data_IF_951442850238
#
_entry.id   IF_951442850238
#
_cell.length_a   1.000
_cell.length_b   1.000
_cell.length_c   1.000
_cell.angle_alpha   90.00
_cell.angle_beta   90.00
_cell.angle_gamma   90.00
#
_symmetry.space_group_name_H-M   'P 1'
#
loop_
_entity.id
_entity.type
_entity.pdbx_description
1 polymer ?
#
# COMPACT_ATOMS: atom_id res chain seq x y z
N UNK A 1 -16.32 -13.88 3.97
CA UNK A 1 -17.77 -12.90 4.93
C UNK A 1 -16.93 -11.89 6.32
N UNK A 2 -16.01 -12.73 6.95
CA UNK A 2 -15.75 -11.81 7.85
C UNK A 2 -14.54 -10.82 7.32
N UNK A 3 -14.49 -10.88 6.07
CA UNK A 3 -13.30 -9.54 5.07
C UNK A 3 -13.90 -8.30 4.78
N UNK A 4 -14.92 -8.83 4.13
CA UNK A 4 -15.90 -7.84 3.19
C UNK A 4 -16.40 -6.82 4.19
N UNK A 5 -17.06 -7.15 5.54
CA UNK A 5 -17.38 -6.39 6.50
C UNK A 5 -16.06 -5.10 6.63
N UNK A 6 -14.67 -5.83 6.90
CA UNK A 6 -13.90 -5.15 7.68
C UNK A 6 -13.17 -4.05 6.74
N UNK A 7 -13.15 -4.25 5.48
CA UNK A 7 -13.12 -3.17 4.04
C UNK A 7 -13.74 -2.10 4.23
N UNK A 8 -15.14 -2.65 3.58
CA UNK A 8 -16.08 -2.16 3.56
C UNK A 8 -16.70 -0.64 4.90
N UNK A 9 -16.37 -1.71 5.71
CA UNK A 9 -16.02 -0.25 7.11
C UNK A 9 -15.39 0.54 7.13
N UNK A 10 -14.30 0.41 6.85
CA UNK A 10 -12.95 0.96 6.50
C UNK A 10 -13.28 2.05 5.53
N UNK A 11 -13.73 1.78 4.69
CA UNK A 11 -14.07 2.77 3.31
C UNK A 11 -15.70 3.56 3.79
N UNK A 12 -16.43 3.30 4.81
CA UNK A 12 -17.15 3.76 5.25
C UNK A 12 -17.35 5.54 4.98
N UNK A 13 -16.18 6.62 4.96
CA UNK A 13 -16.04 7.74 4.94
C UNK A 13 -16.00 8.40 3.77
N UNK A 14 -15.11 7.23 3.09
CA UNK A 14 -14.88 7.56 1.17
C UNK A 14 -16.22 7.26 1.04
N UNK A 15 -16.91 6.19 0.81
CA UNK A 15 -17.93 5.48 0.24
C UNK A 15 -19.28 6.47 0.48
N UNK A 16 -19.89 6.81 1.57
CA UNK A 16 -20.66 7.72 1.89
C UNK A 16 -20.78 8.74 1.19
N UNK A 17 -19.17 9.40 1.05
CA UNK A 17 -19.18 10.81 0.41
C UNK A 17 -19.65 10.32 -1.17
N UNK A 18 -18.70 9.00 -1.43
CA UNK A 18 -19.26 8.98 -3.46
C UNK A 18 -20.01 8.44 -3.33
N UNK A 19 -20.59 7.87 -2.83
CA UNK A 19 -21.83 7.01 -3.26
C UNK A 19 -23.28 8.31 -3.57
N UNK A 20 -22.80 8.93 -2.19
CA UNK A 20 -23.84 9.95 -2.24
C UNK A 20 -23.89 10.99 -3.36
N UNK A 21 -22.88 11.09 -3.75
CA UNK A 21 -23.27 12.07 -4.94
C UNK A 21 -23.31 11.70 -6.16
N UNK A 22 -23.04 10.36 -6.77
CA UNK A 22 -23.20 9.30 -7.72
C UNK A 22 -25.01 9.16 -7.43
N UNK A 23 -25.41 8.61 -6.40
CA UNK A 23 -26.73 8.51 -5.89
C UNK A 23 -27.82 9.74 -6.29
N UNK A 24 -27.40 11.37 -5.57
CA UNK A 24 -27.66 12.24 -6.69
C UNK A 24 -27.95 12.96 -7.62
N UNK A 25 -27.01 12.54 -8.67
CA UNK A 25 -26.58 12.13 -10.27
C UNK A 25 -27.71 11.63 -10.86
N UNK A 26 -28.31 10.05 -10.29
CA UNK A 26 -28.79 9.14 -10.29
C UNK A 26 -30.52 9.62 -10.20
N UNK A 27 -30.53 10.38 -9.17
CA UNK A 27 -32.68 10.69 -8.72
C UNK A 27 -32.11 12.12 -9.69
N UNK A 28 -31.43 13.06 -9.76
CA UNK A 28 -31.43 14.32 -10.42
C UNK A 28 -31.56 14.02 -11.51
N UNK A 29 -31.02 15.00 -12.74
CA UNK A 29 -31.28 15.20 -14.27
C UNK A 29 -29.64 15.55 -13.97
N UNK A 30 -29.01 15.01 -15.33
CA UNK A 30 -27.08 15.56 -15.21
C UNK A 30 -27.38 17.00 -15.75
N UNK A 31 -27.02 17.86 -14.55
CA UNK A 31 -26.86 19.61 -15.27
C UNK A 31 -25.43 19.81 -15.08
N UNK A 32 -25.02 21.51 -14.99
CA UNK A 32 -23.52 21.41 -14.97
C UNK A 32 -23.23 21.49 -13.73
N UNK A 33 -23.92 21.81 -12.48
CA UNK A 33 -23.74 22.41 -11.36
C UNK A 33 -24.09 20.57 -10.81
N UNK A 34 -24.69 20.00 -10.97
CA UNK A 34 -24.59 18.25 -10.50
C UNK A 34 -22.82 17.92 -10.77
N UNK A 35 -22.49 18.22 -11.70
CA UNK A 35 -21.36 17.99 -11.86
C UNK A 35 -19.91 18.26 -11.67
N UNK A 36 -20.17 19.69 -11.37
CA UNK A 36 -19.30 20.70 -10.86
C UNK A 36 -19.37 19.82 -8.97
N UNK A 37 -19.97 19.41 -8.36
CA UNK A 37 -20.10 18.88 -7.21
C UNK A 37 -19.98 17.34 -7.31
N UNK A 38 -20.45 16.66 -7.96
CA UNK A 38 -19.42 15.60 -8.21
C UNK A 38 -17.60 15.65 -8.17
N UNK A 39 -17.59 16.19 -9.07
CA UNK A 39 -15.91 16.59 -9.55
C UNK A 39 -15.65 16.86 -7.83
N UNK A 40 -15.75 18.12 -7.50
CA UNK A 40 -15.26 18.76 -6.48
C UNK A 40 -15.42 17.51 -5.30
N UNK A 41 -16.46 16.40 -4.93
CA UNK A 41 -16.39 15.17 -3.99
C UNK A 41 -15.38 14.17 -4.45
N UNK A 42 -15.28 13.90 -5.75
CA UNK A 42 -13.79 12.70 -6.34
C UNK A 42 -12.44 13.69 -5.91
N UNK A 43 -11.90 14.90 -6.39
CA UNK A 43 -10.98 15.59 -5.99
C UNK A 43 -11.03 15.45 -4.31
N UNK A 44 -11.99 15.68 -3.67
CA UNK A 44 -11.61 16.00 -2.13
C UNK A 44 -11.48 14.20 -1.47
N UNK A 45 -11.79 13.60 -2.55
CA UNK A 45 -11.92 11.83 -2.03
C UNK A 45 -9.68 11.28 -2.62
N UNK A 46 -9.43 11.85 -3.00
CA UNK A 46 -8.14 11.94 -3.34
C UNK A 46 -7.69 10.88 -4.95
N UNK A 47 -9.24 10.81 -5.68
CA UNK A 47 -9.22 10.14 -6.67
C UNK A 47 -8.20 10.32 -7.84
N UNK A 48 -7.71 12.00 -7.69
CA UNK A 48 -6.31 11.86 -8.83
C UNK A 48 -7.45 12.78 -10.15
N UNK A 49 -6.60 13.87 -10.50
CA UNK A 49 -7.35 14.72 -12.08
C UNK A 49 -7.90 13.66 -12.73
N UNK A 50 -7.12 13.22 -13.53
CA UNK A 50 -7.29 12.39 -14.70
C UNK A 50 -8.49 11.26 -14.38
N UNK A 51 -8.39 10.23 -12.90
CA UNK A 51 -9.96 9.84 -13.34
C UNK A 51 -10.88 10.07 -13.07
N UNK A 52 -10.19 11.43 -12.16
CA UNK A 52 -11.95 12.53 -12.04
C UNK A 52 -12.70 12.86 -13.73
N UNK A 53 -11.46 13.69 -14.28
CA UNK A 53 -12.12 13.69 -15.59
C UNK A 53 -12.91 12.52 -16.39
N UNK A 54 -12.11 11.77 -16.62
CA UNK A 54 -12.44 10.47 -17.49
C UNK A 54 -13.97 9.97 -16.92
N UNK A 55 -14.01 9.75 -15.71
CA UNK A 55 -15.40 9.23 -14.65
C UNK A 55 -16.37 10.63 -14.84
N UNK A 56 -16.13 12.18 -15.28
CA UNK A 56 -17.13 13.09 -15.64
C UNK A 56 -17.51 12.75 -16.91
N UNK A 57 -16.41 12.32 -18.01
CA UNK A 57 -16.73 12.23 -18.76
C UNK A 57 -17.48 10.90 -19.45
N UNK A 58 -17.45 10.01 -18.67
CA UNK A 58 -18.65 8.46 -18.85
C UNK A 58 -19.59 9.04 -18.18
N UNK A 59 -19.98 10.44 -16.82
CA UNK A 59 -21.20 10.33 -17.17
C UNK A 59 -22.09 11.29 -17.89
N UNK A 60 -20.95 12.37 -18.58
CA UNK A 60 -21.86 13.06 -19.56
C UNK A 60 -22.55 12.03 -20.84
N UNK A 61 -21.98 11.34 -21.48
CA UNK A 61 -21.79 10.20 -22.42
C UNK A 61 -23.44 9.87 -21.65
N UNK A 62 -23.59 9.00 -20.78
CA UNK A 62 -24.30 8.25 -20.85
C UNK A 62 -25.48 8.58 -19.51
N UNK A 63 -25.61 9.77 -19.43
CA UNK A 63 -26.68 10.63 -18.31
C UNK A 63 -28.05 10.28 -18.32
N UNK A 64 -28.43 9.04 -19.17
CA UNK A 64 -29.49 8.78 -19.22
C UNK A 64 -30.37 7.30 -18.69
N UNK A 65 -28.88 6.27 -18.56
CA UNK A 65 -29.21 5.17 -18.19
C UNK A 65 -27.38 4.60 -17.88
N UNK A 66 -27.74 4.10 -16.67
CA UNK A 66 -26.64 2.90 -16.12
C UNK A 66 -25.12 3.70 -15.78
N UNK A 67 -24.55 4.45 -16.03
CA UNK A 67 -23.71 5.48 -16.07
C UNK A 67 -22.50 4.87 -14.82
N UNK A 68 -23.67 4.63 -13.87
CA UNK A 68 -22.90 4.08 -12.77
C UNK A 68 -22.03 2.51 -12.80
N UNK A 69 -22.87 1.80 -13.87
CA UNK A 69 -21.79 0.22 -14.14
C UNK A 69 -20.55 0.65 -14.98
N UNK A 70 -20.91 1.98 -15.68
CA UNK A 70 -19.21 2.49 -16.90
C UNK A 70 -18.49 2.76 -15.50
N UNK A 71 -18.88 3.16 -14.94
CA UNK A 71 -18.04 4.17 -14.40
C UNK A 71 -17.01 3.15 -13.31
N UNK A 72 -17.77 1.81 -12.81
CA UNK A 72 -17.41 0.78 -12.14
C UNK A 72 -16.71 0.25 -13.16
N UNK A 73 -16.91 -0.32 -14.48
CA UNK A 73 -15.99 -0.65 -15.25
C UNK A 73 -14.66 -0.25 -15.46
N UNK A 74 -14.83 0.98 -15.71
CA UNK A 74 -13.78 2.39 -15.76
C UNK A 74 -12.89 2.10 -14.89
N UNK A 75 -13.27 2.35 -13.64
CA UNK A 75 -12.82 2.01 -12.41
C UNK A 75 -11.71 0.44 -12.23
N UNK A 76 -12.67 -0.20 -12.65
CA UNK A 76 -12.07 -1.78 -12.45
C UNK A 76 -10.91 -2.02 -13.95
N UNK A 77 -10.97 -1.35 -14.84
CA UNK A 77 -9.88 -1.51 -15.85
C UNK A 77 -8.74 -0.72 -15.46
N UNK A 78 -9.35 0.48 -14.53
CA UNK A 78 -7.95 1.58 -14.51
C UNK A 78 -7.28 0.89 -13.58
N UNK A 79 -7.85 0.14 -12.53
CA UNK A 79 -6.93 -0.96 -10.96
C UNK A 79 -6.64 -2.00 -11.63
N UNK A 80 -7.03 -2.62 -12.81
CA UNK A 80 -6.94 -4.07 -13.34
C UNK A 80 -5.01 -4.28 -13.22
N UNK A 81 -4.78 -5.51 -12.50
CA UNK A 81 -3.23 -5.71 -12.67
C UNK A 81 -2.86 -6.35 -13.41
N UNK A 82 -2.15 -6.79 -14.78
CA UNK A 82 -1.61 -7.19 -15.18
C UNK A 82 -0.60 -8.82 -14.76
N UNK A 83 -0.07 -8.19 -13.44
CA UNK A 83 0.46 -9.44 -12.88
C UNK A 83 0.21 -9.08 -11.37
N UNK A 84 0.10 -10.03 -10.14
CA UNK A 84 0.07 -10.13 -9.13
C UNK A 84 1.65 -10.47 -8.60
N UNK A 85 1.83 -9.56 -7.76
CA UNK A 85 3.32 -9.51 -7.49
C UNK A 85 3.66 -10.93 -6.60
N UNK A 86 4.27 -12.22 -7.87
CA UNK A 86 4.52 -13.07 -7.27
C UNK A 86 6.02 -13.24 -6.28
N UNK A 87 5.58 -13.64 -4.98
CA UNK A 87 7.34 -13.31 -4.19
C UNK A 87 7.85 -15.34 -5.08
N UNK A 88 9.29 -14.72 -5.83
CA UNK A 88 9.99 -16.15 -5.73
C UNK A 88 10.91 -16.07 -5.03
N UNK A 89 11.07 -17.51 -5.09
CA UNK A 89 12.32 -17.48 -3.32
C UNK A 89 13.51 -17.76 -4.25
N UNK A 90 14.57 -17.42 -3.46
CA UNK A 90 14.81 -16.47 -2.31
C UNK A 90 14.61 -15.15 -2.43
N UNK A 91 13.73 -14.71 -1.87
CA UNK A 91 13.49 -12.69 -1.87
C UNK A 91 13.93 -12.15 -0.74
N UNK A 92 14.00 -10.66 -1.46
CA UNK A 92 13.92 -9.72 -0.14
C UNK A 92 13.17 -8.65 -0.14
N UNK A 93 12.35 -8.41 0.85
CA UNK A 93 11.68 -7.40 0.64
C UNK A 93 11.79 -6.09 1.67
N UNK A 94 12.02 -4.80 0.97
CA UNK A 94 12.63 -3.66 1.46
C UNK A 94 10.98 -3.05 1.52
N UNK A 95 10.73 -2.82 2.86
CA UNK A 95 9.21 -2.20 3.65
C UNK A 95 10.26 -0.17 3.87
N UNK A 96 9.59 0.22 2.44
CA UNK A 96 9.75 1.80 2.70
C UNK A 96 8.99 3.12 2.95
N UNK A 97 8.88 3.94 3.02
CA UNK A 97 7.96 4.79 3.39
C UNK A 97 8.55 5.88 4.38
N UNK A 98 7.20 7.12 4.54
CA UNK A 98 8.15 7.86 5.61
C UNK A 98 7.75 7.31 7.34
N UNK A 99 8.52 8.60 8.04
CA UNK A 99 7.92 7.93 9.40
C UNK A 99 6.40 8.43 9.85
N UNK A 100 6.09 7.31 10.36
CA UNK A 100 4.67 7.63 10.71
C UNK A 100 3.81 6.58 10.04
N UNK A 101 3.96 6.22 8.57
CA UNK A 101 3.06 5.35 7.84
C UNK A 101 3.03 3.85 7.99
N UNK A 102 3.58 3.34 9.22
CA UNK A 102 3.69 1.79 9.80
C UNK A 102 4.54 0.89 9.03
N UNK A 103 5.46 1.40 8.83
CA UNK A 103 6.61 0.61 8.38
C UNK A 103 6.95 -0.82 8.95
N UNK A 104 7.07 -0.46 10.18
CA UNK A 104 7.50 -1.51 11.48
C UNK A 104 6.15 -2.69 11.43
N UNK A 105 5.03 -2.22 11.99
CA UNK A 105 3.90 -3.02 11.66
C UNK A 105 3.76 -3.37 10.50
N UNK A 106 4.18 -3.03 9.54
CA UNK A 106 4.00 -3.62 7.95
C UNK A 106 4.59 -4.82 8.15
N UNK A 107 5.55 -4.61 8.38
CA UNK A 107 7.03 -5.48 8.33
C UNK A 107 6.43 -6.92 9.19
N UNK A 108 5.86 -6.44 9.76
CA UNK A 108 5.30 -7.49 10.81
C UNK A 108 4.35 -8.16 10.18
N UNK A 109 3.30 -7.35 9.93
CA UNK A 109 2.02 -8.59 9.67
C UNK A 109 2.56 -8.74 8.02
N UNK A 110 3.16 -8.51 7.28
CA UNK A 110 3.69 -9.21 6.15
C UNK A 110 4.50 -10.38 6.27
N UNK A 111 5.16 -10.41 7.48
CA UNK A 111 5.70 -11.82 8.05
C UNK A 111 4.94 -12.34 8.60
N UNK A 112 3.78 -12.42 8.86
CA UNK A 112 2.50 -12.77 9.59
C UNK A 112 1.94 -13.83 8.19
N UNK A 113 1.74 -12.50 7.39
CA UNK A 113 0.75 -13.19 6.11
C UNK A 113 1.63 -14.11 5.34
N UNK A 114 2.97 -14.11 5.02
CA UNK A 114 3.90 -15.07 5.02
C UNK A 114 4.18 -16.32 5.11
N UNK A 115 4.19 -16.19 6.64
CA UNK A 115 4.35 -17.46 7.76
C UNK A 115 2.95 -18.41 7.52
N UNK A 116 2.16 -17.71 7.43
CA UNK A 116 0.78 -18.52 7.18
C UNK A 116 0.65 -19.08 5.58
N UNK A 117 1.14 -18.39 4.75
CA UNK A 117 1.17 -19.42 3.68
C UNK A 117 2.38 -20.29 3.63
N UNK A 118 3.05 -20.45 4.71
CA UNK A 118 3.85 -21.50 4.77
C UNK A 118 5.93 -21.15 4.28
N UNK A 119 5.89 -19.64 4.10
CA UNK A 119 6.98 -19.64 4.14
C UNK A 119 8.07 -19.55 5.30
N UNK A 120 9.55 -19.97 5.12
CA UNK A 120 10.30 -19.19 6.06
C UNK A 120 10.71 -18.00 6.11
N UNK A 121 10.38 -17.20 7.01
CA UNK A 121 10.92 -15.82 6.96
C UNK A 121 11.91 -15.89 8.29
N UNK A 122 12.19 -14.08 7.67
CA UNK A 122 13.19 -13.96 8.45
C UNK A 122 13.14 -12.32 8.41
N UNK A 123 12.83 -12.00 9.93
CA UNK A 123 12.93 -10.08 9.95
C UNK A 123 14.29 -9.59 10.24
N UNK A 124 14.66 -8.19 9.01
CA UNK A 124 15.82 -7.53 10.05
C UNK A 124 15.24 -6.18 10.14
N UNK A 125 16.22 -5.67 11.37
CA UNK A 125 15.50 -4.50 11.89
C UNK A 125 16.83 -3.13 10.99
N UNK A 126 16.30 -2.92 9.86
CA UNK A 126 17.32 -1.63 9.52
C UNK A 126 16.72 -0.27 9.91
N UNK A 127 16.20 -0.16 10.35
CA UNK A 127 16.10 1.73 11.50
C UNK A 127 16.89 1.58 12.39
N UNK A 128 17.82 1.55 12.38
CA UNK A 128 19.47 1.42 13.16
C UNK A 128 18.79 2.81 14.15
N UNK A 129 18.44 3.57 13.83
CA UNK A 129 18.31 5.13 14.42
C UNK A 129 16.90 5.09 15.64
N UNK A 130 16.63 3.93 15.06
CA UNK A 130 15.29 4.13 16.04
C UNK A 130 15.45 2.97 17.69
N UNK A 131 15.90 2.70 18.61
CA UNK A 131 15.70 1.73 19.47
C UNK A 131 14.21 1.44 19.46
N UNK A 132 13.13 2.26 19.62
CA UNK A 132 11.75 1.90 19.87
C UNK A 132 11.58 1.22 18.77
N UNK A 133 11.93 1.20 17.54
CA UNK A 133 11.43 0.20 16.19
C UNK A 133 11.91 -0.88 16.46
N UNK A 134 13.22 -1.00 16.72
CA UNK A 134 13.71 -2.37 16.69
C UNK A 134 13.51 -3.49 17.92
N UNK A 135 13.06 -2.71 19.62
CA UNK A 135 12.66 -3.36 20.38
C UNK A 135 10.78 -3.92 19.85
N UNK A 136 9.92 -2.94 18.83
CA UNK A 136 8.84 -3.35 18.59
C UNK A 136 9.09 -4.62 17.93
N UNK A 137 10.36 -4.51 16.52
CA UNK A 137 9.67 -5.32 15.68
C UNK A 137 10.16 -6.83 16.49
N UNK A 138 11.05 -6.45 17.84
CA UNK A 138 11.84 -7.83 18.08
C UNK A 138 10.63 -8.43 19.20
N UNK A 139 9.50 -7.70 19.77
CA UNK A 139 8.78 -8.49 20.00
C UNK A 139 7.46 -8.84 19.19
N UNK A 140 7.22 -8.64 17.92
CA UNK A 140 6.74 -9.24 17.38
C UNK A 140 7.74 -10.15 16.19
N UNK A 141 8.67 -9.90 16.29
CA UNK A 141 9.84 -11.46 15.97
C UNK A 141 9.27 -12.93 16.91
N UNK A 142 8.74 -12.32 18.19
CA UNK A 142 8.41 -13.29 19.37
C UNK A 142 7.37 -13.88 19.27
N UNK A 143 6.19 -12.59 19.45
CA UNK A 143 5.04 -13.68 18.90
C UNK A 143 4.79 -13.94 17.85
N UNK A 144 5.23 -14.11 16.59
CA UNK A 144 5.32 -14.66 15.13
C UNK A 144 6.27 -16.38 15.41
N UNK A 145 7.04 -16.10 16.20
CA UNK A 145 8.22 -17.19 16.28
C UNK A 145 9.07 -17.15 15.05
N UNK A 146 9.35 -15.92 14.49
CA UNK A 146 9.57 -15.60 13.46
C UNK A 146 11.34 -15.29 13.63
N UNK A 147 12.39 -15.38 13.43
CA UNK A 147 14.02 -14.94 13.76
C UNK A 147 14.29 -13.80 13.21
N UNK A 148 14.42 -13.01 14.09
CA UNK A 148 15.21 -11.61 13.66
C UNK A 148 16.45 -11.25 13.79
N UNK A 149 17.29 -10.51 13.04
CA UNK A 149 18.59 -9.79 12.39
C UNK A 149 18.55 -8.51 12.79
N UNK A 150 19.53 -8.02 13.86
CA UNK A 150 19.44 -6.91 14.20
C UNK A 150 20.99 -6.49 14.53
N UNK A 151 21.61 -5.31 14.81
CA UNK A 151 22.83 -4.91 15.24
C UNK A 151 22.92 -3.58 15.61
N UNK A 152 22.47 -3.61 17.39
CA UNK A 152 22.40 -2.15 18.42
C UNK A 152 23.54 -1.57 18.64
N UNK A 153 24.97 -2.20 18.26
CA UNK A 153 26.18 -1.17 17.84
C UNK A 153 26.15 -0.65 16.04
N UNK A 154 25.35 -0.95 15.25
CA UNK A 154 25.50 -0.56 13.98
C UNK A 154 24.79 0.89 14.20
N UNK A 155 25.39 1.62 12.99
CA UNK A 155 24.33 2.48 12.62
C UNK A 155 24.48 3.03 10.89
N UNK A 156 24.60 1.57 10.31
CA UNK A 156 24.72 1.55 8.63
C UNK A 156 23.61 0.59 8.55
N UNK A 157 22.27 0.78 8.57
CA UNK A 157 21.25 -0.16 7.66
C UNK A 157 21.99 -1.11 6.87
N UNK A 158 22.91 -0.71 5.63
CA UNK A 158 23.42 -1.64 5.10
C UNK A 158 24.21 -2.72 4.81
N UNK A 159 24.73 -2.73 6.55
CA UNK A 159 25.60 -3.75 7.13
C UNK A 159 24.76 -4.80 8.00
N UNK A 160 23.46 -4.26 8.54
CA UNK A 160 22.39 -5.28 8.97
C UNK A 160 21.50 -6.00 8.11
N UNK A 161 21.64 -5.74 7.21
CA UNK A 161 20.88 -5.81 5.60
C UNK A 161 22.01 -7.30 5.40
N UNK A 162 23.11 -6.76 5.14
CA UNK A 162 23.99 -7.78 4.63
C UNK A 162 23.89 -8.96 5.30
N UNK A 163 24.51 -8.49 6.96
CA UNK A 163 24.43 -10.05 8.05
C UNK A 163 23.08 -10.49 7.78
N UNK A 164 21.77 -9.91 7.72
CA UNK A 164 20.74 -10.42 7.72
C UNK A 164 20.52 -11.57 6.16
N UNK A 165 20.79 -11.10 5.23
CA UNK A 165 20.93 -11.90 4.39
C UNK A 165 22.21 -13.23 4.05
N UNK A 166 22.71 -12.65 4.81
CA UNK A 166 24.37 -14.26 4.71
C UNK A 166 23.47 -14.91 5.76
N UNK A 167 23.10 -14.74 6.59
CA UNK A 167 21.71 -15.53 7.87
C UNK A 167 20.99 -16.25 7.24
N UNK A 168 20.16 -15.62 6.14
CA UNK A 168 19.14 -15.80 5.40
C UNK A 168 19.54 -16.82 4.30
N UNK A 169 20.45 -16.55 3.69
CA UNK A 169 21.37 -18.13 2.93
C UNK A 169 21.93 -19.08 3.54
N UNK A 170 22.49 -19.11 4.64
CA UNK A 170 22.66 -20.18 5.83
C UNK A 170 21.53 -20.68 5.92
N UNK A 171 20.58 -20.34 6.01
CA UNK A 171 19.29 -21.26 6.76
C UNK A 171 18.17 -21.64 5.74
N UNK A 172 18.39 -21.38 4.41
CA UNK A 172 17.85 -21.56 3.14
C UNK A 172 16.22 -20.63 3.45
N UNK A 173 16.10 -19.92 4.02
CA UNK A 173 14.83 -18.70 4.26
C UNK A 173 14.47 -18.09 2.74
N UNK A 174 12.76 -18.48 3.09
CA UNK A 174 12.18 -17.85 1.35
C UNK A 174 12.12 -16.35 1.24
N UNK A 175 12.17 -15.99 2.13
CA UNK A 175 11.77 -14.15 2.34
C UNK A 175 12.29 -13.68 3.39
N UNK A 176 12.75 -12.59 3.53
CA UNK A 176 13.83 -11.35 4.39
C UNK A 176 12.98 -10.15 4.10
N UNK A 177 12.33 -9.53 5.01
CA UNK A 177 11.57 -8.76 5.13
C UNK A 177 12.37 -7.74 5.88
N UNK A 178 12.47 -6.44 5.65
CA UNK A 178 13.19 -5.28 5.79
C UNK A 178 12.68 -4.44 6.53
N UNK A 179 12.68 -3.70 7.54
CA UNK A 179 12.08 -2.60 8.26
C UNK A 179 13.32 -1.97 8.08
N UNK A 180 12.76 -0.80 7.07
CA UNK A 180 14.11 0.72 7.49
C UNK A 180 13.80 1.65 7.99
N UNK A 181 14.51 2.60 8.06
CA UNK A 181 14.76 3.82 8.41
C UNK A 181 12.92 4.73 7.48
N UNK A 182 12.44 5.79 8.01
CA UNK A 182 11.97 6.75 7.10
C UNK A 182 11.85 8.14 7.51
N UNK A 183 12.95 8.79 7.72
CA UNK A 183 13.58 10.05 8.49
C UNK A 183 13.50 10.96 6.79
N UNK A 184 12.35 11.36 6.81
CA UNK A 184 11.86 12.13 5.35
C UNK A 184 12.87 13.59 5.92
N UNK A 185 12.86 14.14 7.23
CA UNK A 185 14.06 15.49 7.11
C UNK A 185 15.67 15.56 6.68
N UNK A 186 16.15 14.23 6.61
CA UNK A 186 17.40 13.63 6.27
C UNK A 186 16.81 12.90 4.75
N UNK A 187 15.60 13.49 3.84
CA UNK A 187 15.57 12.86 2.93
C UNK A 187 16.83 12.44 2.07
N UNK A 188 17.83 13.11 1.50
CA UNK A 188 18.91 12.52 0.79
C UNK A 188 19.81 11.86 1.13
N UNK A 189 19.86 11.92 2.69
CA UNK A 189 21.01 10.90 3.39
C UNK A 189 19.72 9.53 3.07
N UNK A 190 18.30 9.04 3.46
CA UNK A 190 17.66 7.87 3.64
C UNK A 190 17.58 7.99 2.32
N UNK A 191 17.49 8.08 0.74
CA UNK A 191 17.44 7.77 -0.26
C UNK A 191 18.69 7.24 -0.87
N UNK A 192 19.85 7.80 -0.62
CA UNK A 192 21.21 6.91 -0.23
C UNK A 192 21.67 5.76 0.74
N UNK A 193 21.20 5.97 1.20
CA UNK A 193 20.76 4.52 2.29
C UNK A 193 19.86 3.25 1.47
N UNK A 194 18.70 3.59 1.19
CA UNK A 194 17.73 3.08 0.42
C UNK A 194 18.64 2.50 -0.89
N UNK A 195 18.89 3.28 -1.66
CA UNK A 195 19.98 2.81 -2.86
C UNK A 195 21.15 1.59 -2.58
N UNK A 196 22.37 2.43 -1.60
CA UNK A 196 23.24 1.69 -0.51
C UNK A 196 22.42 0.12 -0.47
N UNK A 197 21.15 0.03 -0.18
CA UNK A 197 20.75 -0.98 0.69
C UNK A 197 20.45 -2.19 -1.13
N UNK A 198 20.34 -1.25 -2.36
CA UNK A 198 19.45 -1.97 -3.48
C UNK A 198 20.86 -2.59 -3.70
N UNK A 199 21.83 -1.88 -4.22
CA UNK A 199 22.78 -2.12 -4.57
C UNK A 199 23.65 -3.23 -3.80
N UNK A 200 23.63 -3.49 -2.44
CA UNK A 200 23.57 -4.83 -1.33
C UNK A 200 23.68 -5.77 -2.04
N UNK A 201 22.03 -5.86 -2.40
CA UNK A 201 21.14 -6.98 -2.78
C UNK A 201 21.78 -7.32 -3.99
N UNK A 202 22.02 -6.48 -4.75
CA UNK A 202 22.13 -7.00 -6.53
C UNK A 202 23.52 -6.93 -6.57
N UNK A 203 24.55 -6.62 -5.91
CA UNK A 203 25.80 -7.22 -6.08
C UNK A 203 26.55 -7.91 -5.37
N UNK A 204 25.86 -8.27 -4.16
CA UNK A 204 26.51 -9.27 -3.29
C UNK A 204 25.78 -10.48 -2.72
N UNK A 205 24.28 -10.39 -3.80
CA UNK A 205 23.12 -11.88 -3.66
C UNK A 205 22.41 -11.65 -4.21
N UNK A 206 22.88 -11.76 -5.79
CA UNK A 206 22.06 -11.45 -6.81
C UNK A 206 21.38 -12.39 -6.60
N UNK A 207 21.27 -13.73 -6.12
CA UNK A 207 20.49 -14.66 -5.81
C UNK A 207 19.12 -14.69 -5.46
N UNK A 208 19.08 -13.28 -4.51
CA UNK A 208 17.78 -12.98 -3.92
C UNK A 208 17.05 -11.73 -4.74
N UNK A 209 15.53 -12.02 -5.00
CA UNK A 209 14.73 -10.94 -5.71
C UNK A 209 14.66 -10.31 -4.86
N UNK A 210 14.51 -8.52 -5.73
CA UNK A 210 14.64 -7.30 -4.47
C UNK A 210 13.15 -6.95 -4.76
N UNK A 211 12.60 -6.89 -3.81
CA UNK A 211 11.28 -6.20 -3.85
C UNK A 211 10.67 -5.07 -2.99
N UNK A 212 10.71 -3.91 -3.70
CA UNK A 212 10.15 -2.35 -2.33
C UNK A 212 8.86 -2.18 -2.59
N UNK A 213 8.65 -2.63 -1.27
CA UNK A 213 6.73 -2.63 -0.50
C UNK A 213 7.45 -0.97 0.13
N UNK A 214 5.99 0.10 -0.73
CA UNK A 214 6.06 1.51 0.04
C UNK A 214 4.74 1.21 1.06
N UNK A 215 4.85 1.58 2.56
CA UNK A 215 3.57 2.17 2.84
C UNK A 215 3.45 3.75 2.84
N UNK A 216 1.76 4.02 2.92
CA UNK A 216 1.29 4.89 2.42
C UNK A 216 -0.14 4.90 3.61
N UNK A 217 0.07 6.18 4.17
CA UNK A 217 -1.11 6.56 4.87
C UNK A 217 -1.79 7.24 4.55
N UNK A 218 -3.05 6.72 4.26
CA UNK A 218 -4.35 6.94 3.51
C UNK A 218 -4.90 8.06 3.75
N UNK A 219 -4.89 8.55 5.38
CA UNK A 219 -5.12 9.94 5.70
C UNK A 219 -4.42 11.00 5.15
N UNK A 220 -3.15 10.91 4.68
CA UNK A 220 -2.52 11.93 4.22
C UNK A 220 -2.76 12.45 3.14
N UNK A 221 -3.61 11.55 2.02
CA UNK A 221 -4.43 11.99 0.88
C UNK A 221 -2.69 12.29 -0.05
N UNK A 222 -2.99 13.81 -0.88
CA UNK A 222 -1.99 14.49 -1.87
C UNK A 222 -0.57 14.06 -1.13
N UNK A 223 -0.46 14.57 -0.31
CA UNK A 223 1.17 14.30 0.36
C UNK A 223 1.56 13.28 0.80
N UNK A 224 1.07 11.37 0.54
CA UNK A 224 1.23 10.46 0.77
C UNK A 224 1.91 10.26 -0.94
N UNK A 225 0.76 10.79 -1.91
CA UNK A 225 1.78 10.54 -3.39
C UNK A 225 2.56 11.11 -3.55
N UNK A 226 2.54 12.59 -2.72
CA UNK A 226 4.35 13.50 -3.51
C UNK A 226 5.10 12.50 -2.67
N UNK A 227 5.29 12.20 -1.76
CA UNK A 227 6.11 10.69 -0.93
C UNK A 227 6.29 10.06 -1.68
N UNK A 228 5.69 9.11 -2.22
CA UNK A 228 5.39 8.25 -3.13
C UNK A 228 6.27 8.46 -4.78
N UNK A 229 6.28 9.58 -5.12
CA UNK A 229 6.51 9.97 -6.19
C UNK A 229 8.46 10.53 -5.89
N UNK A 230 8.88 10.96 -4.51
CA UNK A 230 10.25 11.45 -4.17
C UNK A 230 10.64 10.05 -4.14
N UNK A 231 10.16 8.72 -3.76
CA UNK A 231 10.58 7.73 -3.10
C UNK A 231 10.91 7.05 -4.14
N UNK A 232 9.98 7.03 -5.91
CA UNK A 232 10.25 6.21 -7.00
C UNK A 232 11.54 6.66 -7.83
N UNK A 233 11.70 7.78 -7.53
CA UNK A 233 13.08 8.68 -7.82
C UNK A 233 14.37 7.96 -7.86
N UNK A 234 14.34 7.34 -6.23
CA UNK A 234 15.53 6.44 -5.75
C UNK A 234 15.71 4.94 -6.06
N UNK A 235 14.16 4.31 -6.03
CA UNK A 235 14.28 2.92 -5.43
C UNK A 235 12.82 2.86 -6.47
N UNK A 236 13.25 1.58 -7.51
CA UNK A 236 12.03 0.80 -7.72
C UNK A 236 10.90 0.75 -7.13
N UNK A 237 9.98 0.62 -6.45
CA UNK A 237 8.96 0.53 -6.16
C UNK A 237 7.73 -0.42 -7.27
N UNK A 238 7.90 -1.73 -5.81
CA UNK A 238 7.22 -2.94 -6.83
C UNK A 238 5.56 -3.14 -6.05
N UNK A 239 5.28 -2.03 -5.74
CA UNK A 239 3.81 -1.99 -4.63
C UNK A 239 3.62 -1.14 -3.29
N UNK A 240 2.47 -1.19 -3.08
CA UNK A 240 1.87 0.18 -2.01
C UNK A 240 1.26 -0.75 -0.96
N UNK A 241 1.41 -0.60 0.00
CA UNK A 241 0.45 -1.57 1.39
C UNK A 241 -0.31 0.25 1.95
N UNK A 242 -1.21 -0.22 1.56
CA UNK A 242 -2.04 1.01 2.55
C UNK A 242 -2.20 0.97 3.71
N UNK A 243 -2.25 1.72 4.18
CA UNK A 243 -2.42 1.92 5.86
C UNK A 243 -3.44 2.74 6.71
N UNK A 244 -3.76 2.34 7.85
CA UNK A 244 -5.30 3.15 8.57
C UNK A 244 -6.20 3.46 7.24
N UNK A 245 -6.37 2.99 7.05
CA UNK A 245 -7.69 2.91 5.88
C UNK A 245 -8.78 3.13 7.04
N UNK A 246 -8.79 2.41 8.40
CA UNK A 246 -10.07 2.81 9.00
C UNK A 246 -10.28 3.91 9.79
N UNK A 247 -9.66 5.07 9.58
CA UNK A 247 -9.74 6.40 10.09
C UNK A 247 -10.12 7.54 8.35
N UNK A 248 -9.72 7.10 6.89
CA UNK A 248 -10.06 8.18 6.35
C UNK A 248 -11.14 8.39 5.32
N UNK A 249 -11.31 9.37 4.67
CA UNK A 249 -12.22 9.86 3.74
C UNK A 249 -11.48 9.72 2.49
N UNK A 250 -10.22 9.29 2.34
CA UNK A 250 -9.41 9.47 1.23
C UNK A 250 -9.55 8.72 0.09
N UNK A 251 -10.04 7.28 0.10
CA UNK A 251 -9.85 6.17 -0.14
C UNK A 251 -9.36 6.27 -1.70
N UNK A 252 -9.70 7.20 -2.44
CA UNK A 252 -9.27 7.34 -3.94
C UNK A 252 -7.91 7.20 -4.46
N UNK A 253 -6.83 7.43 -3.22
CA UNK A 253 -5.53 7.60 -2.94
C UNK A 253 -4.95 6.37 -4.72
N UNK A 254 -5.76 5.29 -4.15
CA UNK A 254 -5.24 4.36 -5.14
C UNK A 254 -5.19 4.42 -6.57
N UNK A 255 -6.50 4.97 -7.25
CA UNK A 255 -6.16 5.54 -8.39
C UNK A 255 -5.02 6.14 -8.71
N UNK A 256 -4.93 7.40 -7.95
CA UNK A 256 -3.46 8.22 -8.28
C UNK A 256 -2.38 7.58 -8.08
N UNK A 257 -2.07 6.63 -6.96
CA UNK A 257 -0.91 5.96 -7.49
C UNK A 257 -0.29 5.20 -8.37
N UNK A 258 -1.82 4.55 -9.14
CA UNK A 258 -1.57 3.33 -10.35
C UNK A 258 -1.50 4.21 -11.46
N UNK A 259 -2.52 5.45 -11.73
CA UNK A 259 -2.33 6.45 -13.15
C UNK A 259 -1.04 7.30 -12.85
N UNK A 260 -0.91 7.44 -12.15
CA UNK A 260 -0.09 8.60 -11.99
C UNK A 260 1.44 7.94 -11.55
N UNK A 261 1.88 7.37 -10.96
CA UNK A 261 2.78 6.50 -11.01
C UNK A 261 3.10 5.09 -11.25
N UNK A 262 2.50 4.36 -11.27
CA UNK A 262 2.22 3.16 -11.79
C UNK A 262 2.97 2.37 -10.59
N UNK A 263 2.40 2.41 -9.29
CA UNK A 263 2.58 1.52 -8.52
C UNK A 263 1.13 0.93 -8.03
N UNK A 264 1.21 -0.35 -8.01
CA UNK A 264 0.11 -1.20 -7.16
C UNK A 264 0.00 -1.30 -6.03
N UNK A 265 -1.17 -0.69 -5.78
CA UNK A 265 -2.17 -1.49 -4.13
C UNK A 265 -1.65 -3.00 -4.24
N UNK A 266 -1.03 -3.15 -3.30
CA UNK A 266 -0.63 -5.12 -3.25
C UNK A 266 -1.51 -5.93 -1.78
N UNK A 267 -1.38 -4.67 -0.72
CA UNK A 267 -2.26 -4.62 1.00
C UNK A 267 -2.69 -3.21 1.12
N UNK A 268 -4.17 -4.07 1.76
CA UNK A 268 -4.71 -2.99 2.70
C UNK A 268 -4.68 -3.06 4.13
N UNK A 269 -4.13 -2.11 4.93
CA UNK A 269 -4.03 -2.43 6.45
C UNK A 269 -5.44 -1.64 7.36
N UNK A 270 -6.05 -2.74 7.97
CA UNK A 270 -7.28 -2.13 7.85
C UNK A 270 -7.79 -2.19 9.68
N UNK A 271 -6.31 -1.89 10.30
CA UNK A 271 -6.12 -2.31 11.73
C UNK A 271 -4.87 -2.20 12.47
N UNK A 272 -4.64 -2.47 13.46
CA UNK A 272 -3.05 -2.71 14.16
C UNK A 272 -2.76 -4.02 14.69
N UNK A 273 -3.99 -4.78 14.95
CA UNK A 273 -3.74 -6.49 15.12
C UNK A 273 -2.85 -7.18 13.74
N UNK A 274 -2.05 -8.14 14.12
CA UNK A 274 -1.70 -8.67 12.72
C UNK A 274 -2.32 -9.57 11.95
N UNK A 275 -3.35 -9.85 12.26
CA UNK A 275 -4.48 -10.19 11.12
C UNK A 275 -5.46 -9.02 10.73
N UNK A 276 -5.04 -8.08 10.29
CA UNK A 276 -5.66 -6.16 10.05
C UNK A 276 -4.42 -6.31 8.91
N UNK A 277 -4.05 -6.88 7.76
CA UNK A 277 -3.62 -7.00 6.57
C UNK A 277 -4.23 -8.08 5.63
N UNK A 278 -4.61 -7.16 4.68
CA UNK A 278 -5.28 -8.11 3.48
C UNK A 278 -4.05 -7.83 2.16
N UNK A 279 -5.00 -8.96 1.25
CA UNK A 279 -4.60 -8.54 -0.09
C UNK A 279 -5.76 -7.83 -0.33
N UNK A 280 -5.07 -6.82 -1.17
CA UNK A 280 -5.78 -5.25 -2.05
C UNK A 280 -6.50 -5.83 -3.48
N UNK A 281 -7.84 -6.61 -2.94
CA UNK A 281 -9.12 -6.85 -4.01
C UNK A 281 -9.77 -5.51 -4.94
N UNK A 282 -9.83 -5.41 -5.88
CA UNK A 282 -9.72 -3.76 -6.61
C UNK A 282 -11.07 -4.04 -7.00
N UNK A 283 -11.84 -5.03 -7.03
CA UNK A 283 -12.72 -5.39 -7.40
C UNK A 283 -14.49 -4.70 -5.95
N UNK A 284 -13.62 -5.60 -5.12
CA UNK A 284 -14.25 -5.39 -3.61
C UNK A 284 -14.12 -4.46 -3.18
N UNK A 285 -12.87 -3.71 -3.49
CA UNK A 285 -12.94 -1.86 -3.15
C UNK A 285 -13.59 -1.25 -3.87
N UNK A 286 -13.39 -1.18 -5.20
CA UNK A 286 -14.90 -0.05 -6.34
C UNK A 286 -16.16 -0.60 -5.85
N UNK A 287 -16.48 -1.66 -5.42
CA UNK A 287 -17.73 -2.06 -5.61
C UNK A 287 -18.18 -1.37 -4.00
N UNK A 288 -17.28 -1.46 -2.96
CA UNK A 288 -17.51 -0.80 -1.65
C UNK A 288 -17.08 0.97 -1.82
N UNK A 289 -16.21 1.25 -2.65
CA UNK A 289 -16.11 2.87 -2.70
C UNK A 289 -17.48 3.34 -3.31
N UNK A 290 -18.14 2.57 -4.76
CA UNK A 290 -19.30 3.40 -5.06
C UNK A 290 -20.43 2.88 -4.15
N UNK A 291 -20.89 2.16 -3.24
CA UNK A 291 -21.69 1.65 -2.46
C UNK A 291 -22.55 0.91 -3.17
N UNK A 292 -21.92 0.08 -4.22
CA UNK A 292 -22.83 -1.07 -4.85
C UNK A 292 -23.25 -2.31 -3.93
N UNK A 293 -24.28 -2.72 -3.62
CA UNK A 293 -24.24 -3.35 -2.80
C UNK A 293 -23.89 -5.48 -3.53
N UNK A 294 -23.69 -6.49 -2.89
CA UNK A 294 -23.44 -7.23 -3.32
C UNK A 294 -24.84 -8.15 -4.43
N UNK A 295 -25.07 -8.01 -5.39
CA UNK A 295 -26.66 -9.10 -5.66
C UNK A 295 -26.50 -10.28 -5.02
N UNK A 296 -27.16 -10.14 -4.02
CA UNK A 296 -27.38 -11.35 -3.53
C UNK A 296 -27.92 -12.71 -4.47
N UNK A 297 -26.88 -13.17 -4.27
CA UNK A 297 -27.23 -14.79 -5.03
C UNK A 297 -28.11 -15.72 -4.61
#
# INVERSE_FOLDING_TARGET
MAFIGKLFNALRRSRDRVSNAFQQLVKEKVSPQSLEQLEETLLASDLGLSTVEDILDIVKKHSHENFLNEVADYMQQSLDQEKQLEIQTPSVMLVVGVNGTGKTTTAAKLANYYVDQGKKVLLVAADTYRAAAIAQLQQWSKRLNVRMVCNENSQDPSSVLFDGLQSAKSEDIDLVIVDTAGRLHTYTNLMNELEKMARVVSNRFPEFNLISMMTIDANLGQNSLHQAREFAKSVKLDGAVLTKMDGTARGGIVFALKNELYIPVLFVGIGEELNDLEEFDHQEYIRSLLGLEEAEE
#
